data_IF_765900204337
#
_entry.id   IF_765900204337
#
_cell.length_a   1.000
_cell.length_b   1.000
_cell.length_c   1.000
_cell.angle_alpha   90.00
_cell.angle_beta   90.00
_cell.angle_gamma   90.00
#
_symmetry.space_group_name_H-M   'P 1'
#
loop_
_entity.id
_entity.type
_entity.pdbx_description
1 polymer ?
#
# COMPACT_ATOMS: atom_id res chain seq x y z
N UNK A 1 -24.66 12.14 17.27
CA UNK A 1 -24.37 12.70 16.05
C UNK A 1 -23.47 11.72 14.90
N UNK A 2 -23.79 11.43 13.92
CA UNK A 2 -23.40 10.84 13.01
C UNK A 2 -21.87 10.86 12.29
N UNK A 3 -20.89 9.90 12.01
CA UNK A 3 -19.33 9.79 12.35
C UNK A 3 -18.73 9.30 11.04
N UNK A 4 -17.84 9.46 10.72
CA UNK A 4 -16.94 8.46 9.97
C UNK A 4 -15.90 8.28 10.33
N UNK A 5 -15.17 6.80 10.04
CA UNK A 5 -14.22 6.84 10.46
C UNK A 5 -12.67 6.58 9.32
N UNK A 6 -12.10 7.75 9.14
CA UNK A 6 -11.27 7.57 8.05
C UNK A 6 -9.95 7.01 8.01
N UNK A 7 -9.35 6.26 7.26
CA UNK A 7 -7.86 5.60 7.28
C UNK A 7 -6.81 6.53 6.66
N UNK A 8 -5.75 7.27 7.26
CA UNK A 8 -4.85 7.74 6.79
C UNK A 8 -3.86 6.59 6.76
N UNK A 9 -3.11 6.97 5.68
CA UNK A 9 -1.71 6.21 5.68
C UNK A 9 -0.64 7.51 4.64
N UNK A 10 0.89 6.98 4.73
CA UNK A 10 1.92 8.09 4.31
C UNK A 10 2.22 6.78 3.32
N UNK A 11 1.99 7.64 2.49
CA UNK A 11 2.34 6.60 1.06
C UNK A 11 3.31 7.56 0.31
N UNK A 12 4.37 7.00 -0.55
CA UNK A 12 5.21 7.41 -1.62
C UNK A 12 4.41 8.18 -2.47
N UNK A 13 5.06 9.44 -3.35
CA UNK A 13 4.38 9.97 -4.37
C UNK A 13 4.61 9.20 -5.75
N UNK A 14 4.68 10.01 -6.70
CA UNK A 14 5.10 9.48 -7.76
C UNK A 14 6.51 10.20 -8.08
N UNK A 15 7.27 10.83 -7.28
CA UNK A 15 8.57 11.22 -6.68
C UNK A 15 8.63 10.68 -5.70
N UNK A 16 9.70 9.45 -5.56
CA UNK A 16 10.23 8.66 -4.86
C UNK A 16 10.49 9.45 -3.19
N UNK A 17 11.20 10.68 -3.15
CA UNK A 17 11.68 11.91 -2.30
C UNK A 17 10.66 12.15 -1.93
N UNK A 18 9.27 12.16 -1.98
CA UNK A 18 8.11 13.19 -1.69
C UNK A 18 7.17 12.31 -0.89
N UNK A 19 6.67 12.44 0.41
CA UNK A 19 6.04 11.79 1.21
C UNK A 19 4.44 12.00 1.03
N UNK A 20 3.09 11.69 0.58
CA UNK A 20 1.83 12.01 1.02
C UNK A 20 1.29 11.27 1.65
N UNK A 21 0.01 12.17 2.42
CA UNK A 21 -1.01 11.67 3.22
C UNK A 21 -2.16 11.45 2.11
N UNK A 22 -2.51 10.15 2.73
CA UNK A 22 -3.32 9.26 1.85
C UNK A 22 -4.72 8.81 2.64
N UNK A 23 -6.17 9.09 2.17
CA UNK A 23 -6.95 8.64 2.68
C UNK A 23 -7.53 7.05 1.89
N UNK A 24 -7.25 5.64 2.33
CA UNK A 24 -7.28 5.27 1.58
C UNK A 24 -8.36 3.52 2.14
N UNK A 25 -8.93 4.24 2.89
CA UNK A 25 -10.66 3.73 3.26
C UNK A 25 -11.43 4.54 4.43
N UNK A 26 -12.73 4.53 4.21
CA UNK A 26 -13.85 5.26 5.10
C UNK A 26 -14.42 4.39 5.88
N UNK A 27 -15.26 4.31 7.24
CA UNK A 27 -16.03 3.26 7.37
C UNK A 27 -17.18 3.72 8.07
N UNK A 28 -18.13 3.05 7.91
CA UNK A 28 -19.71 3.94 7.81
C UNK A 28 -20.38 2.65 8.67
N UNK A 29 -21.03 2.70 9.74
CA UNK A 29 -22.25 1.78 10.49
C UNK A 29 -21.19 0.08 10.40
N UNK A 30 -19.93 0.12 10.30
CA UNK A 30 -18.97 -1.00 10.31
C UNK A 30 -18.88 -2.09 9.19
N UNK A 31 -19.25 -1.13 8.03
CA UNK A 31 -18.77 -1.13 6.67
C UNK A 31 -17.88 -0.41 6.65
N UNK A 32 -16.70 -1.18 5.60
CA UNK A 32 -15.54 -0.34 5.04
C UNK A 32 -15.81 -0.49 3.25
N UNK A 33 -15.21 1.10 2.89
CA UNK A 33 -15.54 1.03 1.47
C UNK A 33 -14.00 1.89 1.37
N UNK A 34 -13.45 1.09 0.56
CA UNK A 34 -12.35 1.82 -0.48
C UNK A 34 -12.13 2.66 -1.13
N UNK A 35 -10.78 3.74 -1.06
CA UNK A 35 -11.30 4.82 -2.41
C UNK A 35 -10.01 4.14 -3.15
N UNK A 36 -10.65 4.56 -4.39
CA UNK A 36 -9.69 4.96 -5.81
C UNK A 36 -8.28 5.42 -5.27
N UNK A 37 -7.30 4.39 -6.06
CA UNK A 37 -5.76 4.87 -5.60
C UNK A 37 -5.63 6.70 -6.08
N UNK A 38 -5.94 6.45 -7.46
CA UNK A 38 -6.19 7.93 -7.94
C UNK A 38 -6.98 9.51 -7.12
N UNK A 39 -7.45 9.14 -6.16
CA UNK A 39 -8.38 9.77 -5.66
C UNK A 39 -8.17 10.10 -4.19
N UNK A 40 -7.38 8.86 -3.56
CA UNK A 40 -6.64 8.88 -2.00
C UNK A 40 -5.22 10.00 -1.58
N UNK A 41 -4.95 10.62 -2.54
CA UNK A 41 -4.33 11.38 -1.27
C UNK A 41 -4.74 12.87 -1.03
N UNK A 42 -4.71 12.93 0.40
CA UNK A 42 -5.40 14.03 0.84
C UNK A 42 -5.86 15.30 0.39
N UNK A 43 -5.20 15.69 -0.12
CA UNK A 43 -5.06 16.85 -1.18
C UNK A 43 -6.75 17.31 -1.80
N UNK A 44 -6.90 15.90 -2.47
CA UNK A 44 -8.36 15.81 -3.26
C UNK A 44 -9.64 15.48 -1.68
N UNK A 45 -9.40 15.81 -0.70
CA UNK A 45 -10.27 15.91 0.28
C UNK A 45 -10.14 17.07 1.18
N UNK A 46 -10.50 18.10 0.21
CA UNK A 46 -10.88 19.49 0.96
C UNK A 46 -11.53 19.43 2.26
N UNK A 47 -12.66 18.85 2.64
CA UNK A 47 -13.89 19.05 3.45
C UNK A 47 -12.99 18.38 5.02
N UNK A 48 -12.23 17.34 4.59
CA UNK A 48 -11.65 16.41 5.76
C UNK A 48 -10.51 16.94 5.97
N UNK A 49 -9.53 18.16 5.36
CA UNK A 49 -8.28 18.63 5.62
C UNK A 49 -8.60 20.44 6.51
N UNK A 50 -9.83 20.60 6.28
CA UNK A 50 -10.69 21.88 6.86
C UNK A 50 -10.83 21.28 8.30
N UNK A 51 -10.65 20.33 8.80
CA UNK A 51 -11.29 19.64 10.18
C UNK A 51 -10.16 19.38 11.28
N UNK A 52 -10.69 20.11 12.25
CA UNK A 52 -9.28 19.74 13.05
C UNK A 52 -8.91 18.43 14.04
N UNK A 53 -9.61 17.37 13.89
CA UNK A 53 -8.96 15.80 13.62
C UNK A 53 -8.13 15.91 12.32
N UNK A 54 -8.37 16.31 11.42
CA UNK A 54 -6.82 16.07 10.10
C UNK A 54 -5.73 17.16 10.81
N UNK A 55 -5.83 17.67 11.57
CA UNK A 55 -4.53 18.74 11.72
C UNK A 55 -3.67 18.19 13.01
N UNK A 56 -4.25 17.29 13.81
CA UNK A 56 -3.77 16.28 14.74
C UNK A 56 -3.58 15.03 13.72
N UNK A 57 -4.05 14.17 12.71
CA UNK A 57 -3.62 13.54 11.61
C UNK A 57 -2.06 14.14 11.17
N UNK A 58 -2.25 14.93 10.30
CA UNK A 58 -1.22 15.35 9.90
C UNK A 58 -0.04 15.57 10.78
N UNK A 59 0.13 16.14 12.37
CA UNK A 59 1.29 16.16 12.83
C UNK A 59 1.59 14.90 14.06
N UNK A 60 0.68 13.85 13.46
CA UNK A 60 0.79 12.31 14.10
C UNK A 60 1.42 11.66 13.18
N UNK A 61 1.62 11.58 11.73
CA UNK A 61 1.74 10.91 11.15
C UNK A 61 3.24 11.49 10.44
N UNK A 62 4.07 11.14 10.60
CA UNK A 62 5.57 11.97 10.22
C UNK A 62 6.83 10.77 9.32
N UNK A 63 6.08 9.79 9.38
CA UNK A 63 7.35 8.35 8.54
C UNK A 63 6.20 7.74 7.71
N UNK A 64 7.09 7.43 6.38
CA UNK A 64 6.41 6.72 5.85
C UNK A 64 5.70 5.28 6.59
N UNK A 65 4.48 5.26 5.95
CA UNK A 65 4.36 3.91 6.06
C UNK A 65 3.29 4.35 7.75
N UNK A 66 3.45 5.14 8.17
CA UNK A 66 2.32 5.69 8.98
C UNK A 66 0.96 5.47 8.72
N UNK A 67 0.12 4.87 9.58
CA UNK A 67 -0.99 4.74 9.30
C UNK A 67 -2.05 5.36 10.93
N UNK A 68 -2.94 6.05 10.87
CA UNK A 68 -3.78 5.92 11.14
C UNK A 68 -5.56 5.91 11.32
N UNK A 69 -6.36 5.24 11.64
CA UNK A 69 -8.00 5.27 11.48
C UNK A 69 -8.28 6.29 12.95
N UNK A 70 -8.99 7.35 12.51
CA UNK A 70 -9.98 8.58 13.11
C UNK A 70 -10.95 8.80 12.62
N UNK A 71 -12.08 9.11 13.99
CA UNK A 71 -13.48 9.46 13.76
C UNK A 71 -13.76 10.65 13.56
N UNK A 72 -13.94 11.19 12.60
CA UNK A 72 -14.85 12.69 12.13
C UNK A 72 -16.21 12.99 11.91
N UNK A 73 -16.57 13.73 12.87
CA UNK A 73 -18.03 14.11 12.81
C UNK A 73 -18.40 14.66 11.47
N UNK A 74 -19.74 14.14 11.34
CA UNK A 74 -20.15 14.46 9.87
C UNK A 74 -20.80 16.17 9.69
N UNK A 75 -19.86 16.75 9.38
CA UNK A 75 -20.16 18.30 8.83
C UNK A 75 -21.19 18.21 7.27
N UNK A 76 -21.80 19.08 7.06
CA UNK A 76 -22.52 19.71 5.84
C UNK A 76 -21.63 19.41 5.04
N UNK A 77 -20.51 19.78 5.00
CA UNK A 77 -19.50 19.84 3.86
C UNK A 77 -18.85 18.25 3.84
N UNK A 78 -18.57 17.79 4.34
CA UNK A 78 -18.58 16.32 4.45
C UNK A 78 -19.14 15.54 4.18
N UNK A 79 -20.78 15.68 4.26
CA UNK A 79 -21.94 14.95 3.49
C UNK A 79 -22.12 15.33 2.54
N UNK A 80 -22.13 16.41 2.01
CA UNK A 80 -22.10 16.74 0.27
C UNK A 80 -21.15 15.97 -0.85
N UNK A 81 -20.19 15.86 0.15
CA UNK A 81 -18.82 15.11 -0.61
C UNK A 81 -18.70 13.23 -0.50
N UNK A 82 -19.41 12.98 0.70
CA UNK A 82 -19.20 11.60 0.70
C UNK A 82 -20.50 10.57 0.78
N UNK A 83 -21.32 11.57 0.38
CA UNK A 83 -22.71 11.29 0.55
C UNK A 83 -23.66 11.16 -0.98
N UNK A 84 -24.40 10.82 -1.30
CA UNK A 84 -25.31 10.62 -2.44
C UNK A 84 -26.66 11.12 -1.77
N UNK A 85 -27.62 11.66 -2.46
CA UNK A 85 -28.93 11.68 -2.55
C UNK A 85 -29.58 9.93 -1.67
N UNK A 86 -29.57 9.14 -1.86
CA UNK A 86 -30.04 8.03 -1.34
C UNK A 86 -29.21 7.59 -0.24
N UNK A 87 -28.30 8.28 0.43
CA UNK A 87 -26.92 7.55 1.37
C UNK A 87 -26.07 6.04 0.70
N UNK A 88 -25.54 6.47 -0.47
CA UNK A 88 -24.60 5.62 -0.69
C UNK A 88 -23.07 6.50 -0.32
N UNK A 89 -22.12 5.82 -0.10
CA UNK A 89 -21.05 5.98 -0.16
C UNK A 89 -20.46 6.62 -1.34
N UNK A 90 -20.27 7.68 -1.58
CA UNK A 90 -19.60 8.19 -2.65
C UNK A 90 -18.12 9.21 -2.54
N UNK A 91 -17.83 9.35 -3.40
CA UNK A 91 -16.54 10.80 -3.52
C UNK A 91 -16.08 10.83 -4.46
N UNK A 92 -16.30 12.33 -5.39
CA UNK A 92 -16.04 12.73 -6.55
C UNK A 92 -16.68 12.22 -8.13
N UNK A 93 -18.05 11.70 -7.33
CA UNK A 93 -18.60 11.03 -8.21
C UNK A 93 -18.38 9.64 -8.54
N UNK A 94 -17.90 8.82 -8.06
CA UNK A 94 -17.97 7.50 -7.89
C UNK A 94 -18.10 6.97 -6.65
N UNK A 95 -18.96 5.65 -6.94
CA UNK A 95 -19.17 5.03 -5.80
C UNK A 95 -18.39 4.13 -4.95
N UNK A 96 -18.22 4.11 -3.72
CA UNK A 96 -17.09 2.95 -3.39
C UNK A 96 -17.38 1.83 -3.06
N UNK A 97 -16.16 1.16 -3.16
CA UNK A 97 -16.78 -0.20 -3.13
C UNK A 97 -16.79 -0.69 -1.70
N UNK A 98 -17.67 -1.53 -1.32
CA UNK A 98 -17.33 -2.42 -0.28
C UNK A 98 -16.08 -3.34 -0.12
N UNK A 99 -15.32 -3.39 1.04
CA UNK A 99 -14.24 -4.24 1.42
C UNK A 99 -14.61 -5.32 2.37
N UNK A 100 -15.41 -6.24 1.49
CA UNK A 100 -15.44 -7.30 2.63
C UNK A 100 -14.47 -8.20 2.72
N UNK A 101 -14.41 -9.09 3.66
CA UNK A 101 -13.12 -9.97 4.20
C UNK A 101 -12.93 -11.00 3.05
N UNK A 102 -13.29 -11.14 2.10
CA UNK A 102 -12.51 -11.58 0.96
C UNK A 102 -12.46 -10.57 -0.39
N UNK A 103 -12.82 -9.88 -0.11
CA UNK A 103 -11.63 -8.77 -0.98
C UNK A 103 -10.39 -8.74 -0.28
N UNK A 104 -10.11 -8.68 0.64
CA UNK A 104 -8.68 -8.62 1.45
C UNK A 104 -7.62 -9.75 0.80
N UNK A 105 -8.64 -10.81 -0.16
CA UNK A 105 -7.50 -11.51 -0.61
C UNK A 105 -6.83 -11.31 -1.79
N UNK A 106 -6.99 -10.70 -2.58
CA UNK A 106 -6.82 -10.50 -3.95
C UNK A 106 -5.91 -9.29 -4.45
N UNK A 107 -5.00 -8.44 -3.23
CA UNK A 107 -4.36 -7.23 -4.00
C UNK A 107 -2.96 -7.75 -2.98
N UNK A 108 -2.94 -8.62 -2.32
CA UNK A 108 -1.68 -9.20 -1.63
C UNK A 108 -1.71 -10.46 -2.02
N UNK A 109 -0.43 -10.27 -2.84
CA UNK A 109 -0.04 -11.53 -3.15
C UNK A 109 -0.61 -12.97 -3.41
N UNK A 110 -0.33 -13.20 -5.54
CA UNK A 110 -0.98 -14.71 -5.30
C UNK A 110 -0.10 -15.33 -4.68
N UNK A 111 -0.49 -16.54 -3.68
CA UNK A 111 -0.02 -17.32 -3.25
C UNK A 111 1.57 -17.82 -3.71
N UNK A 112 2.65 -17.84 -3.41
CA UNK A 112 3.44 -18.40 -3.89
C UNK A 112 4.03 -19.38 -3.15
N UNK A 113 3.44 -20.31 -3.93
CA UNK A 113 3.20 -21.36 -2.89
C UNK A 113 4.57 -21.98 -2.45
N UNK A 114 4.21 -22.56 -1.33
CA UNK A 114 5.87 -22.64 -0.15
C UNK A 114 6.69 -23.24 -1.37
N UNK A 115 6.22 -24.32 -2.02
CA UNK A 115 6.64 -25.25 -3.25
C UNK A 115 7.97 -24.30 -4.09
N UNK A 116 7.12 -23.34 -4.34
CA UNK A 116 7.90 -22.38 -5.60
C UNK A 116 8.93 -22.22 -4.52
N UNK A 117 8.38 -21.52 -3.57
CA UNK A 117 10.14 -20.51 -2.56
C UNK A 117 10.80 -22.01 -2.47
N UNK A 118 10.51 -23.16 -2.09
CA UNK A 118 11.40 -24.40 -1.66
C UNK A 118 12.28 -24.08 -2.68
N UNK A 119 11.90 -24.66 -4.09
CA UNK A 119 12.59 -24.70 -5.67
C UNK A 119 13.40 -23.56 -5.44
N UNK A 120 13.08 -22.33 -5.73
CA UNK A 120 14.28 -21.25 -5.55
C UNK A 120 15.06 -21.53 -4.82
N UNK A 121 14.79 -21.56 -3.44
CA UNK A 121 15.85 -21.65 -2.37
C UNK A 121 16.95 -22.89 -3.16
N UNK A 122 16.14 -23.80 -3.61
CA UNK A 122 17.38 -25.52 -3.88
C UNK A 122 18.19 -24.67 -4.49
N UNK A 123 17.45 -24.25 -5.77
CA UNK A 123 18.62 -23.85 -6.90
C UNK A 123 19.46 -22.68 -6.63
N UNK A 124 19.29 -21.81 -5.95
CA UNK A 124 20.60 -20.79 -5.11
C UNK A 124 21.73 -21.98 -4.29
N UNK A 125 20.89 -22.62 -3.70
CA UNK A 125 22.02 -23.39 -3.19
C UNK A 125 22.87 -24.57 -4.16
N UNK A 126 22.10 -25.23 -4.64
CA UNK A 126 22.72 -25.69 -6.29
C UNK A 126 24.17 -25.32 -6.79
N UNK A 127 23.11 -23.93 -7.02
CA UNK A 127 24.33 -22.42 -8.27
C UNK A 127 25.73 -22.28 -6.72
N UNK A 128 25.62 -22.58 -5.78
CA UNK A 128 26.41 -22.52 -4.89
C UNK A 128 27.39 -23.60 -4.81
N UNK A 129 26.91 -25.09 -4.80
CA UNK A 129 27.85 -26.32 -5.13
C UNK A 129 28.51 -26.44 -6.22
N UNK A 130 27.73 -25.99 -7.43
CA UNK A 130 28.52 -26.55 -8.88
C UNK A 130 29.85 -25.37 -9.09
N UNK A 131 29.44 -24.31 -8.16
CA UNK A 131 30.71 -23.18 -8.20
C UNK A 131 32.11 -23.69 -7.16
N UNK A 132 32.17 -25.21 -6.61
CA UNK A 132 33.60 -25.41 -5.87
C UNK A 132 34.93 -26.19 -7.43
N UNK A 133 35.80 -25.16 -7.69
CA UNK A 133 36.72 -25.53 -7.80
C UNK A 133 36.71 -25.20 -9.65
N UNK A 134 37.09 -24.19 -10.47
CA UNK A 134 37.76 -24.26 -11.66
C UNK A 134 39.18 -24.34 -10.97
N UNK A 135 39.33 -25.68 -12.09
CA UNK A 135 40.62 -26.64 -11.96
C UNK A 135 41.75 -25.51 -12.52
N UNK A 136 42.44 -24.96 -11.79
CA UNK A 136 43.32 -23.75 -12.29
C UNK A 136 44.84 -24.81 -12.51
N UNK A 137 44.84 -25.91 -12.26
CA UNK A 137 45.85 -27.09 -12.62
C UNK A 137 45.85 -26.88 -14.43
N UNK A 138 44.75 -27.11 -14.66
CA UNK A 138 44.27 -27.31 -16.35
C UNK A 138 44.67 -26.20 -17.10
N UNK A 139 44.95 -24.95 -16.61
CA UNK A 139 44.97 -23.59 -16.77
C UNK A 139 46.38 -23.02 -17.44
N UNK A 140 47.00 -24.07 -16.67
CA UNK A 140 48.82 -23.60 -16.02
C UNK A 140 49.29 -23.99 -16.97
N UNK A 141 48.73 -25.59 -17.11
CA UNK A 141 49.22 -26.38 -18.44
C UNK A 141 48.96 -25.84 -20.41
N UNK A 142 48.22 -25.08 -20.45
CA UNK A 142 48.27 -24.60 -21.39
C UNK A 142 49.29 -22.92 -21.86
N UNK A 143 50.18 -22.39 -20.85
CA UNK A 143 50.58 -20.95 -20.74
C UNK A 143 52.02 -21.68 -20.71
N UNK A 144 52.85 -22.87 -21.06
CA UNK A 144 53.85 -23.23 -20.75
C UNK A 144 54.57 -22.60 -22.32
N UNK A 145 55.06 -21.35 -22.31
CA UNK A 145 56.15 -20.80 -23.33
C UNK A 145 57.27 -21.82 -23.15
N UNK A 146 57.44 -22.82 -24.33
CA UNK A 146 58.50 -23.32 -24.79
C UNK A 146 59.55 -22.00 -25.32
N UNK A 147 60.74 -22.46 -24.48
CA UNK A 147 62.19 -21.19 -24.99
C UNK A 147 61.85 -21.83 -26.11
#
# INVERSE_FOLDING_TARGET
MEKLKFEFVVKTSEDPKTNVICITSIMKDNEMFSIPDKLQPVKLHDAVMKTHIFQKVRTTLQRRHDKRQVWISITPELRDTYFDEDGNIQFKGYLLEEITATTQQQDSTKEISTEALTKILQNLADFKRESRQPNLKKLSEQFVCTY
#
